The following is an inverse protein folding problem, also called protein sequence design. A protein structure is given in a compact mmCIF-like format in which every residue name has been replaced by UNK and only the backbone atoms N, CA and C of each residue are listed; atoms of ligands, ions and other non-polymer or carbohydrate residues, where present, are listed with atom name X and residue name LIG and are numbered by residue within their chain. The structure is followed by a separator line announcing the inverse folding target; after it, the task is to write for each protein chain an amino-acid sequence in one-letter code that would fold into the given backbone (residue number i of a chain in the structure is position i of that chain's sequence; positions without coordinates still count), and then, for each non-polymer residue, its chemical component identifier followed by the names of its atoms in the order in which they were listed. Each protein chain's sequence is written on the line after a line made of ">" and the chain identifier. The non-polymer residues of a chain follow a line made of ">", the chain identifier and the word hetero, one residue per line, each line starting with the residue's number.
data_IF_289259916806
#
_entry.id   IF_289259916806
#
_cell.length_a   1.000
_cell.length_b   1.000
_cell.length_c   1.000
_cell.angle_alpha   90.00
_cell.angle_beta   90.00
_cell.angle_gamma   90.00
#
_symmetry.space_group_name_H-M   'P 1'
#
loop_
_entity.id
_entity.type
_entity.pdbx_description
1 polymer ?
#
# COMPACT_ATOMS: atom_id res chain seq x y z
N UNK A 1 25.68 -24.31 29.84
CA UNK A 1 25.79 -24.59 28.52
C UNK A 1 24.02 -24.66 28.28
N UNK A 2 24.08 -23.04 27.53
CA UNK A 2 22.31 -22.23 27.29
C UNK A 2 22.53 -21.79 25.92
N UNK A 3 22.60 -22.49 24.57
CA UNK A 3 22.54 -21.86 23.46
C UNK A 3 21.47 -20.68 23.06
N UNK A 4 21.35 -19.74 23.62
CA UNK A 4 20.90 -18.61 22.84
C UNK A 4 20.58 -18.67 21.26
N UNK A 5 19.36 -18.86 21.13
CA UNK A 5 19.29 -18.97 19.86
C UNK A 5 18.87 -17.18 19.26
N UNK A 6 19.58 -16.75 18.41
CA UNK A 6 19.30 -15.17 17.62
C UNK A 6 18.26 -15.82 17.31
N UNK A 7 17.14 -14.56 17.34
CA UNK A 7 15.88 -14.59 16.89
C UNK A 7 16.70 -13.07 16.17
N UNK A 8 16.72 -13.80 14.45
CA UNK A 8 16.77 -12.34 13.51
C UNK A 8 15.67 -11.65 13.75
N UNK A 9 15.93 -10.13 13.43
CA UNK A 9 14.70 -8.68 13.64
C UNK A 9 14.09 -9.33 12.27
N UNK A 10 12.48 -9.93 12.63
CA UNK A 10 12.05 -10.18 10.77
C UNK A 10 11.35 -8.91 10.60
N UNK A 11 12.27 -9.02 8.95
CA UNK A 11 11.57 -8.02 8.03
C UNK A 11 9.93 -7.50 8.67
N UNK A 12 9.13 -6.86 9.11
CA UNK A 12 8.12 -7.02 8.95
C UNK A 12 7.85 -6.58 8.05
N UNK A 13 7.52 -6.78 6.74
CA UNK A 13 7.10 -6.26 5.38
C UNK A 13 5.70 -5.88 6.27
N UNK A 14 4.78 -4.34 5.72
CA UNK A 14 3.71 -4.41 6.01
C UNK A 14 3.19 -4.41 4.97
N UNK A 15 2.59 -5.93 4.91
CA UNK A 15 1.51 -5.95 3.56
C UNK A 15 0.18 -5.58 3.99
N UNK A 16 -0.07 -4.78 2.93
CA UNK A 16 -1.54 -4.30 3.03
C UNK A 16 -2.25 -5.49 2.67
N UNK A 17 -2.83 -6.01 3.08
CA UNK A 17 -3.70 -7.21 2.80
C UNK A 17 -4.75 -6.37 2.75
N UNK A 18 -5.18 -6.30 1.13
CA UNK A 18 -6.73 -6.00 0.77
C UNK A 18 -7.51 -7.09 1.69
N UNK A 19 -8.53 -6.33 1.86
CA UNK A 19 -10.06 -7.27 2.35
C UNK A 19 -10.08 -8.34 1.72
N UNK A 20 -10.00 -9.55 1.75
CA UNK A 20 -9.59 -10.96 0.75
C UNK A 20 -11.43 -10.60 -0.19
N UNK A 21 -12.61 -10.22 -0.07
CA UNK A 21 -13.64 -10.16 -0.73
C UNK A 21 -13.42 -8.64 -1.45
N UNK A 22 -12.96 -7.51 -1.67
CA UNK A 22 -12.97 -6.87 -1.82
C UNK A 22 -12.46 -6.89 -3.86
N UNK A 23 -13.28 -6.32 -4.46
CA UNK A 23 -12.54 -6.74 -5.81
C UNK A 23 -12.13 -5.25 -6.56
N UNK A 24 -11.16 -5.63 -7.49
CA UNK A 24 -10.90 -4.34 -7.85
C UNK A 24 -11.66 -3.60 -9.08
N UNK A 25 -12.29 -2.74 -8.59
CA UNK A 25 -13.14 -1.32 -9.99
C UNK A 25 -11.59 -0.97 -10.92
N UNK A 26 -10.97 -0.30 -10.68
CA UNK A 26 -10.03 0.17 -11.21
C UNK A 26 -8.73 0.77 -10.77
N UNK A 27 -7.75 0.87 -11.84
CA UNK A 27 -6.21 0.72 -11.02
C UNK A 27 -5.56 1.63 -12.19
N UNK A 28 -4.33 2.10 -11.48
CA UNK A 28 -3.23 2.75 -12.44
C UNK A 28 -2.94 4.20 -12.38
N UNK A 29 -1.84 4.48 -13.04
CA UNK A 29 -1.11 5.78 -12.45
C UNK A 29 -1.83 7.14 -12.78
N UNK A 30 -1.81 7.98 -11.77
CA UNK A 30 -2.60 9.11 -11.52
C UNK A 30 -1.21 10.18 -10.72
N UNK A 31 -1.37 11.62 -11.18
CA UNK A 31 -0.62 12.47 -10.24
C UNK A 31 -1.21 12.85 -8.90
N UNK A 32 -0.64 12.37 -7.65
CA UNK A 32 -1.53 12.90 -6.83
C UNK A 32 -0.50 14.07 -6.43
N UNK A 33 -1.11 15.71 -5.86
CA UNK A 33 -0.46 16.58 -5.45
C UNK A 33 -0.24 16.20 -3.95
N UNK A 34 0.96 16.76 -3.44
CA UNK A 34 1.29 16.86 -2.19
C UNK A 34 0.46 17.41 -1.14
N UNK A 35 0.20 17.33 0.44
CA UNK A 35 -0.37 17.57 0.51
C UNK A 35 0.18 19.25 1.60
N UNK A 36 1.32 18.88 2.36
CA UNK A 36 2.39 20.17 2.21
C UNK A 36 3.12 20.65 1.25
N UNK A 37 3.71 19.84 0.18
CA UNK A 37 4.29 20.59 -1.18
C UNK A 37 3.65 20.18 -2.46
N UNK A 38 3.28 21.02 -2.40
CA UNK A 38 2.52 20.69 -3.54
C UNK A 38 3.05 20.53 -5.18
N UNK A 39 3.23 19.68 -5.07
CA UNK A 39 4.69 19.34 -5.97
C UNK A 39 3.45 17.95 -6.66
N UNK A 40 3.18 17.62 -7.75
CA UNK A 40 2.45 16.91 -8.42
C UNK A 40 3.43 15.72 -8.71
N UNK A 41 3.18 14.39 -7.91
CA UNK A 41 4.15 12.99 -8.34
C UNK A 41 3.09 12.17 -8.97
N UNK A 42 3.77 10.82 -9.54
CA UNK A 42 3.28 9.54 -10.04
C UNK A 42 2.58 8.79 -9.00
N UNK A 43 1.72 8.31 -8.80
CA UNK A 43 1.61 7.04 -7.65
C UNK A 43 1.06 6.64 -8.22
N UNK A 44 0.53 4.50 -8.10
CA UNK A 44 0.12 3.99 -8.71
C UNK A 44 -1.33 4.01 -8.08
N UNK A 45 -2.57 3.94 -7.92
CA UNK A 45 -3.81 3.90 -7.36
C UNK A 45 -4.31 2.88 -8.22
N UNK A 46 -5.09 2.36 -6.60
CA UNK A 46 -6.16 0.92 -6.63
C UNK A 46 -7.37 1.62 -5.78
N UNK A 47 -8.56 1.35 -6.77
CA UNK A 47 -9.95 1.53 -5.98
C UNK A 47 -10.52 0.36 -6.03
N UNK A 48 -10.86 0.12 -4.71
CA UNK A 48 -11.75 -0.90 -4.38
C UNK A 48 -13.38 -0.95 -4.34
N UNK A 49 -13.77 -2.14 -4.62
CA UNK A 49 -15.36 -1.89 -4.80
C UNK A 49 -15.88 -1.46 -3.50
N UNK A 50 -15.42 -1.55 -2.39
CA UNK A 50 -16.17 -1.51 -0.68
C UNK A 50 -15.76 0.08 -0.52
N UNK A 51 -14.77 1.11 -1.80
CA UNK A 51 -14.94 2.52 -2.01
C UNK A 51 -12.90 2.82 -1.10
N UNK A 52 -12.33 1.52 -0.89
CA UNK A 52 -11.12 1.94 -0.31
C UNK A 52 -10.67 2.16 -1.89
N UNK A 53 -9.75 3.34 -1.31
CA UNK A 53 -8.10 3.51 -2.59
C UNK A 53 -6.98 3.75 -1.86
N UNK A 54 -6.36 2.95 -2.48
CA UNK A 54 -5.07 2.63 -1.79
C UNK A 54 -3.85 3.23 -3.19
N UNK A 55 -2.77 3.86 -2.31
CA UNK A 55 -2.19 4.70 -3.27
C UNK A 55 -0.42 4.05 -2.97
N UNK A 56 0.49 3.55 -4.17
CA UNK A 56 1.45 2.99 -3.68
C UNK A 56 2.46 4.02 -5.04
N UNK A 57 3.58 3.69 -4.61
CA UNK A 57 4.98 4.30 -4.92
C UNK A 57 4.87 3.61 -6.67
N UNK A 58 5.23 2.04 -6.97
CA UNK A 58 5.14 1.84 -8.09
C UNK A 58 3.74 0.77 -8.11
N UNK A 59 3.86 0.42 -8.83
CA UNK A 59 2.87 -0.76 -9.35
C UNK A 59 3.22 -1.90 -8.49
N UNK A 60 2.39 -2.72 -8.03
CA UNK A 60 2.78 -3.45 -7.05
C UNK A 60 2.13 -4.72 -8.06
N UNK A 61 3.38 -5.78 -8.16
CA UNK A 61 3.12 -6.51 -9.20
C UNK A 61 2.50 -7.75 -8.55
N UNK A 62 1.03 -7.75 -8.00
CA UNK A 62 0.23 -8.80 -7.38
C UNK A 62 0.31 -8.55 -5.98
N UNK A 63 1.65 -8.37 -5.49
CA UNK A 63 2.07 -8.14 -4.07
C UNK A 63 2.38 -6.46 -3.86
N UNK A 64 0.94 -6.38 -2.80
CA UNK A 64 0.54 -4.57 -2.48
C UNK A 64 1.74 -4.75 -0.91
N UNK A 65 2.88 -4.52 -1.21
CA UNK A 65 3.77 -4.24 -0.36
C UNK A 65 3.61 -2.26 -0.20
N UNK A 66 4.37 -2.32 0.77
CA UNK A 66 4.61 -0.70 1.17
C UNK A 66 3.28 0.71 1.13
N UNK A 67 1.83 -0.05 1.64
CA UNK A 67 1.12 1.01 1.47
C UNK A 67 1.04 2.49 2.08
N UNK A 68 1.73 3.22 1.14
CA UNK A 68 1.93 4.55 1.52
C UNK A 68 0.72 5.65 1.88
N UNK A 69 -0.44 5.54 1.62
CA UNK A 69 -1.52 5.72 2.20
C UNK A 69 -2.83 5.17 2.22
N UNK A 70 -3.46 5.29 3.01
CA UNK A 70 -4.75 4.51 3.56
C UNK A 70 -5.85 5.41 3.39
N UNK A 71 -6.58 6.22 2.52
CA UNK A 71 -7.78 7.06 2.27
C UNK A 71 -8.90 6.60 1.91
N UNK A 72 -9.80 6.25 3.18
CA UNK A 72 -10.93 6.25 2.72
C UNK A 72 -12.30 7.23 2.96
N UNK A 73 -13.12 6.85 1.81
CA UNK A 73 -14.35 7.72 1.47
C UNK A 73 -15.26 7.66 2.01
N UNK A 74 -15.73 8.64 2.88
CA UNK A 74 -16.74 8.51 4.03
C UNK A 74 -17.67 9.27 2.68
#
# INVERSE_FOLDING_TARGET
>A
MAIASQVSPQMSINLVIPPPTSRVVKEGWLYKRGEHIKNWRPRYFILFEDGSLIGFKSNPDGVYTDPLNNFTVR
#
